data_IF_650980590754
#
_entry.id   IF_650980590754
#
_cell.length_a   1.000
_cell.length_b   1.000
_cell.length_c   1.000
_cell.angle_alpha   90.00
_cell.angle_beta   90.00
_cell.angle_gamma   90.00
#
_symmetry.space_group_name_H-M   'P 1'
#
loop_
_entity.id
_entity.type
_entity.pdbx_description
1 polymer ?
#
# COMPACT_ATOMS: atom_id res chain seq x y z
N UNK A 1 -46.83 10.15 21.88
CA UNK A 1 -46.71 8.76 21.31
C UNK A 1 -45.92 8.66 19.91
N UNK A 2 -44.77 9.97 20.00
CA UNK A 2 -44.08 9.50 19.13
C UNK A 2 -42.20 9.98 19.64
N UNK A 3 -41.99 9.64 20.35
CA UNK A 3 -40.59 10.17 20.77
C UNK A 3 -39.63 8.41 20.54
N UNK A 4 -40.71 7.89 20.25
CA UNK A 4 -39.84 6.18 20.19
C UNK A 4 -38.60 6.38 18.62
N UNK A 5 -39.73 6.81 17.97
CA UNK A 5 -39.57 6.74 16.57
C UNK A 5 -38.43 7.41 16.12
N UNK A 6 -37.95 8.19 16.85
CA UNK A 6 -37.10 8.78 16.40
C UNK A 6 -35.38 8.83 17.08
N UNK A 7 -35.75 7.51 18.51
CA UNK A 7 -34.38 7.12 18.65
C UNK A 7 -33.90 6.00 17.88
N UNK A 8 -34.95 5.27 17.30
CA UNK A 8 -34.45 3.94 16.55
C UNK A 8 -33.79 4.30 15.57
N UNK A 9 -34.42 5.19 14.70
CA UNK A 9 -33.83 5.73 12.83
C UNK A 9 -32.28 6.15 13.48
N UNK A 10 -32.03 7.22 14.75
CA UNK A 10 -30.25 7.50 15.35
C UNK A 10 -29.47 6.05 15.32
N UNK A 11 -30.18 5.18 16.03
CA UNK A 11 -29.07 3.96 16.41
C UNK A 11 -28.68 3.00 14.90
N UNK A 12 -29.91 2.80 14.37
CA UNK A 12 -29.64 1.98 13.11
C UNK A 12 -28.39 3.03 12.15
N UNK A 13 -28.79 4.79 12.13
CA UNK A 13 -27.97 5.11 11.35
C UNK A 13 -26.00 4.70 11.78
N UNK A 14 -26.34 4.99 13.10
CA UNK A 14 -25.16 4.97 13.82
C UNK A 14 -24.33 3.81 13.96
N UNK A 15 -25.17 1.99 13.58
CA UNK A 15 -24.84 1.00 13.56
C UNK A 15 -24.47 0.97 12.06
N UNK A 16 -25.04 1.49 11.50
CA UNK A 16 -24.62 1.21 9.87
C UNK A 16 -23.30 2.02 9.98
N UNK A 17 -22.58 3.19 10.04
CA UNK A 17 -21.51 4.01 10.02
C UNK A 17 -20.48 3.15 11.10
N UNK A 18 -20.84 2.12 12.00
CA UNK A 18 -19.93 1.26 12.49
C UNK A 18 -19.54 0.18 11.42
N UNK A 19 -20.34 -0.90 11.14
CA UNK A 19 -20.19 -1.84 10.21
C UNK A 19 -19.56 -1.33 9.18
N UNK A 20 -19.37 -0.10 8.31
CA UNK A 20 -18.62 0.20 7.77
C UNK A 20 -16.95 0.31 8.04
N UNK A 21 -16.73 0.56 9.25
CA UNK A 21 -15.46 0.78 10.07
C UNK A 21 -14.73 -0.18 10.00
N UNK A 22 -15.83 -1.37 11.08
CA UNK A 22 -14.90 -2.87 11.13
C UNK A 22 -14.53 -3.78 9.88
N UNK A 23 -15.27 -3.62 8.76
CA UNK A 23 -14.96 -4.08 7.35
C UNK A 23 -13.82 -3.77 7.16
N UNK A 24 -14.09 -1.99 7.21
CA UNK A 24 -12.46 -1.20 6.56
C UNK A 24 -11.19 -1.40 7.66
N UNK A 25 -11.44 -1.79 8.80
CA UNK A 25 -10.37 -2.13 9.77
C UNK A 25 -9.92 -3.51 8.90
N UNK A 26 -10.63 -3.88 9.05
CA UNK A 26 -10.42 -6.10 9.02
C UNK A 26 -9.62 -5.95 7.09
N UNK A 27 -9.64 -5.04 6.30
CA UNK A 27 -9.41 -5.04 4.91
C UNK A 27 -7.70 -4.68 5.39
N UNK A 28 -7.65 -3.50 5.96
CA UNK A 28 -6.47 -2.89 6.31
C UNK A 28 -4.99 -3.91 6.99
N UNK A 29 -6.00 -4.39 8.27
CA UNK A 29 -4.81 -5.65 8.78
C UNK A 29 -4.60 -6.65 7.74
N UNK A 30 -5.99 -7.51 6.97
CA UNK A 30 -5.32 -7.97 5.76
C UNK A 30 -4.66 -7.76 5.13
N UNK A 31 -4.36 -6.81 4.13
CA UNK A 31 -3.51 -6.22 3.17
C UNK A 31 -2.36 -5.94 3.86
N UNK A 32 -2.31 -5.21 5.08
CA UNK A 32 -1.05 -5.41 5.97
C UNK A 32 -0.03 -7.14 6.47
N UNK A 33 -1.11 -8.13 6.49
CA UNK A 33 -0.22 -9.13 6.41
C UNK A 33 -0.27 -9.75 5.28
N UNK A 34 -0.47 -9.65 3.91
CA UNK A 34 -0.34 -10.01 3.18
C UNK A 34 0.88 -9.32 2.80
N UNK A 35 0.76 -8.27 2.83
CA UNK A 35 2.34 -7.12 2.52
C UNK A 35 4.03 -7.75 3.14
N UNK A 36 3.59 -7.78 4.36
CA UNK A 36 4.10 -8.79 5.20
C UNK A 36 4.95 -9.86 4.67
N UNK A 37 3.87 -10.80 4.21
CA UNK A 37 4.33 -12.01 3.74
C UNK A 37 5.17 -12.09 2.47
N UNK A 38 4.55 -11.29 1.60
CA UNK A 38 5.44 -10.88 0.35
C UNK A 38 6.83 -10.50 0.42
N UNK A 39 7.01 -9.15 1.57
CA UNK A 39 7.63 -8.69 1.81
C UNK A 39 8.88 -9.73 2.60
N UNK A 40 8.47 -10.57 3.52
CA UNK A 40 9.31 -11.69 3.77
C UNK A 40 9.81 -12.60 3.31
N UNK A 41 9.08 -13.04 1.96
CA UNK A 41 9.17 -14.00 1.04
C UNK A 41 10.52 -13.50 -0.16
N UNK A 42 10.13 -12.22 -0.32
CA UNK A 42 11.39 -11.56 -0.79
C UNK A 42 12.67 -11.56 -0.07
N UNK A 43 12.50 -11.00 0.93
CA UNK A 43 13.80 -10.82 1.82
C UNK A 43 14.24 -12.41 1.98
N UNK A 44 13.95 -13.10 2.31
CA UNK A 44 14.16 -14.56 2.61
C UNK A 44 14.61 -15.10 1.22
N UNK A 45 14.18 -14.80 -0.08
CA UNK A 45 14.22 -15.35 -1.10
C UNK A 45 15.85 -14.80 -1.68
N UNK A 46 16.03 -13.80 -1.00
CA UNK A 46 17.81 -13.13 -0.94
C UNK A 46 18.44 -13.01 -0.08
N UNK A 47 18.44 -13.73 0.80
CA UNK A 47 19.40 -14.31 1.81
C UNK A 47 19.53 -12.63 2.61
N UNK A 48 18.65 -11.45 2.60
CA UNK A 48 18.99 -10.53 3.35
C UNK A 48 18.88 -10.27 4.77
N UNK A 49 19.67 -9.66 5.63
CA UNK A 49 19.37 -9.22 7.09
C UNK A 49 18.68 -8.18 7.75
N UNK A 50 18.17 -8.36 9.00
CA UNK A 50 17.18 -7.67 9.25
C UNK A 50 15.78 -7.26 8.34
N UNK A 51 15.23 -8.78 7.96
CA UNK A 51 14.14 -8.65 7.09
C UNK A 51 13.13 -8.14 8.07
N UNK A 52 12.48 -8.13 9.38
CA UNK A 52 11.93 -7.84 9.91
C UNK A 52 11.74 -6.49 9.91
N UNK A 53 12.66 -5.52 10.63
CA UNK A 53 13.54 -4.42 10.86
C UNK A 53 12.54 -3.45 9.55
N UNK A 54 12.95 -4.12 7.65
CA UNK A 54 12.74 -3.77 6.69
C UNK A 54 11.56 -3.81 6.21
N UNK A 55 10.80 -5.01 6.41
CA UNK A 55 9.31 -5.16 6.45
C UNK A 55 8.57 -4.25 7.38
N UNK A 56 8.89 -3.93 8.36
CA UNK A 56 7.98 -2.85 9.44
C UNK A 56 8.84 -1.33 8.47
N UNK A 57 9.87 -1.14 8.50
CA UNK A 57 9.68 0.38 7.54
C UNK A 57 8.64 0.45 6.55
N UNK A 58 9.00 -0.60 5.17
CA UNK A 58 8.47 -0.55 4.00
C UNK A 58 6.75 0.05 4.81
N UNK A 59 6.42 -1.09 5.32
CA UNK A 59 4.83 -1.15 5.51
C UNK A 59 4.36 0.05 5.94
N UNK A 60 5.22 0.95 7.14
CA UNK A 60 5.25 1.83 7.74
C UNK A 60 5.28 2.90 6.51
N UNK A 61 5.85 3.09 5.62
CA UNK A 61 6.09 4.13 4.42
C UNK A 61 5.12 4.17 3.49
N UNK A 62 4.86 2.75 3.62
CA UNK A 62 3.58 2.63 2.31
C UNK A 62 2.30 2.93 2.46
N UNK A 63 2.42 2.95 4.06
CA UNK A 63 0.58 3.19 4.21
C UNK A 63 0.45 5.02 4.47
N UNK A 64 1.93 5.49 4.77
CA UNK A 64 2.04 7.17 4.14
C UNK A 64 1.40 7.15 2.95
N UNK A 65 1.74 6.91 1.94
CA UNK A 65 1.43 7.01 0.29
C UNK A 65 -0.48 6.41 0.03
N UNK A 66 -0.25 5.31 0.73
CA UNK A 66 -1.76 4.73 0.14
C UNK A 66 -2.72 4.70 1.39
N UNK A 67 -4.06 4.86 1.03
CA UNK A 67 -5.05 5.14 1.53
C UNK A 67 -6.11 4.17 1.48
N UNK A 68 -5.67 3.13 1.08
CA UNK A 68 -7.15 2.35 0.50
C UNK A 68 -6.21 0.67 0.60
N UNK A 69 -6.59 0.10 1.50
CA UNK A 69 -6.64 -1.27 2.06
C UNK A 69 -6.85 -2.36 0.72
N UNK A 70 -7.72 -1.82 0.11
CA UNK A 70 -8.57 -2.74 -1.10
C UNK A 70 -7.53 -2.24 -2.42
N UNK A 71 -6.72 -1.08 -2.67
CA UNK A 71 -6.28 -0.60 -3.16
C UNK A 71 -4.60 -0.98 -3.45
N UNK A 72 -4.46 -1.36 -2.06
CA UNK A 72 -3.25 -2.44 -1.82
C UNK A 72 -3.06 -3.91 -2.12
N UNK A 73 -4.06 -4.52 -1.85
CA UNK A 73 -4.59 -5.79 -1.84
C UNK A 73 -4.52 -6.04 -3.34
N UNK A 74 -5.36 -5.00 -4.02
CA UNK A 74 -5.39 -4.93 -5.37
C UNK A 74 -4.46 -4.47 -6.45
N UNK A 75 -3.33 -4.06 -5.83
CA UNK A 75 -1.74 -3.76 -6.25
C UNK A 75 -1.20 -4.97 -5.75
N UNK A 76 -1.27 -5.71 -4.51
CA UNK A 76 -0.60 -7.16 -4.89
C UNK A 76 -0.77 -8.32 -5.82
N UNK A 77 -2.67 -8.16 -6.05
CA UNK A 77 -2.90 -8.73 -6.96
C UNK A 77 -2.79 -8.79 -8.47
N UNK A 78 -2.44 -7.32 -8.86
CA UNK A 78 -2.80 -6.75 -10.35
C UNK A 78 -0.96 -6.83 -10.40
N UNK A 79 -0.01 -6.80 -9.55
CA UNK A 79 1.76 -7.08 -9.90
C UNK A 79 1.57 -8.17 -11.11
N UNK A 80 1.25 -8.88 -10.89
CA UNK A 80 1.21 -10.24 -12.15
C UNK A 80 0.04 -10.69 -11.84
N UNK A 81 -0.33 -11.43 -13.37
CA UNK A 81 -1.35 -12.02 -13.70
C UNK A 81 -1.07 -13.48 -13.40
N UNK A 82 -2.04 -14.56 -12.63
CA UNK A 82 -1.59 -15.95 -12.06
C UNK A 82 -0.55 -16.55 -12.81
N UNK A 83 -0.83 -16.70 -14.19
CA UNK A 83 0.47 -17.50 -14.95
C UNK A 83 1.90 -16.82 -14.91
N UNK A 84 1.82 -15.58 -14.77
CA UNK A 84 2.93 -14.70 -14.09
C UNK A 84 3.18 -14.67 -12.66
N UNK A 85 2.39 -15.23 -11.72
CA UNK A 85 3.01 -15.32 -10.59
C UNK A 85 3.79 -17.00 -9.88
N UNK A 86 3.44 -17.65 -11.04
CA UNK A 86 4.32 -18.89 -10.94
C UNK A 86 5.49 -18.79 -11.35
N UNK A 87 6.13 -18.28 -12.39
CA UNK A 87 7.41 -17.25 -12.63
C UNK A 87 8.11 -16.39 -11.66
N UNK A 88 6.68 -15.83 -11.31
CA UNK A 88 7.47 -14.86 -10.24
C UNK A 88 8.17 -15.39 -8.76
N UNK A 89 7.39 -16.18 -8.55
CA UNK A 89 7.59 -17.10 -7.37
C UNK A 89 9.00 -18.16 -7.42
N UNK A 90 9.77 -17.89 -8.76
CA UNK A 90 11.05 -18.57 -8.69
C UNK A 90 12.11 -17.60 -9.04
N UNK A 91 11.70 -16.18 -9.34
CA UNK A 91 12.91 -14.93 -9.67
C UNK A 91 12.86 -14.54 -8.69
N UNK A 92 14.66 -14.35 -8.91
CA UNK A 92 15.39 -13.61 -7.31
C UNK A 92 15.15 -12.06 -8.05
N UNK A 93 14.24 -11.29 -6.93
CA UNK A 93 13.85 -9.86 -6.54
C UNK A 93 12.63 -9.64 -7.29
N UNK A 94 11.32 -9.63 -6.41
CA UNK A 94 10.46 -8.89 -7.32
C UNK A 94 10.98 -7.35 -7.26
N UNK A 95 11.35 -6.64 -6.91
CA UNK A 95 11.54 -5.03 -6.99
C UNK A 95 12.40 -4.62 -8.11
N UNK A 96 13.29 -5.74 -8.69
CA UNK A 96 13.35 -5.60 -10.17
C UNK A 96 12.34 -5.66 -10.67
N UNK A 97 11.32 -6.05 -10.81
CA UNK A 97 10.10 -6.55 -11.66
C UNK A 97 8.86 -5.32 -11.83
N UNK A 98 9.18 -4.84 -10.47
CA UNK A 98 7.84 -3.94 -10.54
C UNK A 98 8.96 -2.78 -10.95
N UNK A 99 10.16 -2.32 -10.96
CA UNK A 99 11.00 -1.34 -11.46
C UNK A 99 11.09 -1.62 -13.28
N UNK A 100 11.02 -2.87 -13.70
CA UNK A 100 10.71 -2.88 -15.16
C UNK A 100 9.29 -2.53 -15.72
N UNK A 101 8.38 -2.79 -14.73
CA UNK A 101 6.76 -2.80 -15.17
C UNK A 101 6.47 -1.16 -15.26
N UNK A 102 7.16 -0.66 -14.30
CA UNK A 102 7.65 1.03 -14.23
C UNK A 102 8.23 1.37 -15.68
N UNK A 103 9.08 0.98 -16.48
CA UNK A 103 9.83 1.30 -17.23
C UNK A 103 8.95 1.14 -18.54
N UNK A 104 8.18 -0.09 -18.63
CA UNK A 104 7.34 -0.35 -19.82
C UNK A 104 6.34 0.33 -19.64
N UNK A 105 5.89 0.98 -18.59
CA UNK A 105 4.34 1.96 -18.16
C UNK A 105 5.11 3.47 -18.79
N UNK A 106 5.89 3.34 -18.26
CA UNK A 106 6.65 5.10 -18.95
C UNK A 106 6.69 5.34 -20.40
N UNK A 107 7.39 4.26 -21.21
CA UNK A 107 7.57 4.03 -22.69
C UNK A 107 5.95 3.61 -23.22
N UNK A 108 5.14 3.26 -22.50
CA UNK A 108 3.60 3.14 -22.96
C UNK A 108 2.55 4.77 -22.90
N UNK A 109 3.32 5.52 -21.83
CA UNK A 109 2.77 6.32 -21.21
C UNK A 109 1.46 6.09 -20.01
N UNK A 110 1.25 5.24 -19.41
CA UNK A 110 0.35 4.60 -18.51
C UNK A 110 0.61 5.29 -17.37
N UNK A 111 -0.13 6.81 -16.91
CA UNK A 111 -0.30 7.66 -15.81
C UNK A 111 -0.80 6.70 -14.50
N UNK A 112 -1.76 5.53 -14.77
CA UNK A 112 -2.08 4.67 -13.64
C UNK A 112 -1.24 3.92 -13.11
N UNK A 113 -0.39 3.24 -13.95
CA UNK A 113 0.81 1.66 -13.43
C UNK A 113 1.94 2.89 -13.11
N UNK A 114 2.14 3.89 -14.01
CA UNK A 114 3.88 4.83 -12.99
C UNK A 114 3.22 5.01 -11.72
N UNK A 115 1.87 5.71 -11.29
CA UNK A 115 1.76 6.24 -9.65
C UNK A 115 1.61 4.51 -9.33
N UNK A 116 1.69 3.62 -9.56
CA UNK A 116 1.52 2.25 -8.73
C UNK A 116 2.75 1.85 -8.25
N UNK A 117 3.97 1.77 -9.41
CA UNK A 117 4.57 1.38 -9.76
C UNK A 117 5.90 2.30 -8.51
N UNK A 118 5.33 3.51 -8.86
CA UNK A 118 6.41 4.51 -7.73
C UNK A 118 5.91 4.15 -6.36
N UNK A 119 4.74 4.22 -6.42
CA UNK A 119 4.29 3.76 -5.05
C UNK A 119 4.93 2.44 -4.18
N UNK A 120 4.94 1.62 -4.92
CA UNK A 120 5.88 0.78 -4.29
C UNK A 120 7.49 0.77 -4.34
N UNK A 121 8.25 1.57 -5.33
CA UNK A 121 9.57 1.60 -5.25
C UNK A 121 9.98 2.59 -3.88
N UNK A 122 9.45 3.90 -3.93
CA UNK A 122 9.53 4.79 -2.57
C UNK A 122 10.10 3.91 -1.74
N UNK A 123 8.97 3.14 -1.05
CA UNK A 123 8.99 2.75 0.54
C UNK A 123 10.30 1.69 0.45
N UNK A 124 10.63 1.20 -0.65
CA UNK A 124 12.04 0.31 -1.00
C UNK A 124 12.88 0.65 -0.70
N UNK A 125 13.30 2.06 -1.57
CA UNK A 125 14.12 2.73 -1.09
C UNK A 125 14.33 3.66 -0.04
N UNK A 126 13.43 3.75 0.70
CA UNK A 126 13.72 4.47 2.01
C UNK A 126 14.49 3.57 2.49
N UNK A 127 13.77 2.02 2.62
CA UNK A 127 14.31 1.17 3.90
C UNK A 127 15.31 0.34 2.99
N UNK A 128 15.58 0.11 1.71
CA UNK A 128 16.73 -0.74 1.30
C UNK A 128 18.09 -0.87 2.00
N UNK A 129 18.55 0.27 2.43
CA UNK A 129 19.95 0.44 3.34
C UNK A 129 19.54 -0.63 4.61
N UNK A 130 18.67 -1.11 4.99
CA UNK A 130 18.42 -1.81 6.35
C UNK A 130 19.30 -2.94 5.84
N UNK A 131 18.34 -3.22 4.57
CA UNK A 131 19.38 -5.11 4.53
C UNK A 131 20.51 -4.95 3.14
N UNK A 132 20.60 -3.35 3.16
CA UNK A 132 22.26 -3.88 2.19
C UNK A 132 21.51 -3.60 0.45
N UNK A 133 20.34 -3.53 0.55
CA UNK A 133 19.93 -3.64 -0.86
C UNK A 133 20.14 -2.39 -1.96
N UNK A 134 19.84 -2.83 -2.98
CA UNK A 134 20.19 -1.28 -4.04
C UNK A 134 18.84 -0.68 -4.18
N UNK A 135 18.56 0.54 -4.75
CA UNK A 135 17.81 1.15 -4.50
C UNK A 135 17.43 2.05 -6.20
N UNK A 136 15.99 1.84 -6.51
CA UNK A 136 16.02 1.93 -7.74
C UNK A 136 15.56 3.40 -8.15
N UNK A 137 15.90 4.12 -9.67
CA UNK A 137 16.08 5.83 -9.94
C UNK A 137 14.41 5.79 -9.97
N UNK A 138 13.80 6.30 -9.06
CA UNK A 138 12.99 6.96 -9.35
C UNK A 138 12.38 8.42 -9.42
N UNK A 139 13.09 9.14 -9.68
CA UNK A 139 13.33 10.46 -9.60
C UNK A 139 12.65 11.54 -9.87
N UNK A 140 12.98 11.29 -11.19
CA UNK A 140 11.45 11.75 -12.53
C UNK A 140 9.65 11.97 -11.49
N UNK A 141 9.51 10.66 -10.76
CA UNK A 141 8.06 10.60 -10.48
C UNK A 141 8.38 11.22 -8.98
N UNK A 142 8.89 11.88 -8.54
CA UNK A 142 9.56 12.03 -6.85
C UNK A 142 8.17 13.49 -6.50
N UNK A 143 7.71 14.53 -7.85
CA UNK A 143 6.45 14.87 -8.17
C UNK A 143 4.84 14.24 -7.50
N UNK A 144 5.09 13.28 -7.93
CA UNK A 144 3.95 12.36 -7.74
C UNK A 144 4.10 11.80 -6.39
N UNK A 145 5.04 11.09 -6.17
CA UNK A 145 4.94 10.25 -4.85
C UNK A 145 4.74 12.33 -3.25
N UNK A 146 5.34 13.05 -3.78
CA UNK A 146 5.28 14.21 -2.65
C UNK A 146 3.72 14.92 -2.92
N UNK A 147 2.73 14.62 -3.82
CA UNK A 147 1.35 15.00 -4.09
C UNK A 147 0.64 13.52 -3.20
N UNK A 148 0.89 12.37 -3.37
CA UNK A 148 0.64 11.52 -2.53
C UNK A 148 0.57 11.92 -0.70
N UNK A 149 2.02 11.90 -0.66
CA UNK A 149 2.52 12.14 0.67
C UNK A 149 0.74 13.64 1.37
N UNK A 150 1.38 14.73 0.57
CA UNK A 150 0.17 15.88 0.91
C UNK A 150 -1.09 15.40 0.74
N UNK A 151 -1.48 14.69 0.18
CA UNK A 151 -3.02 14.47 0.53
C UNK A 151 -3.15 13.79 1.57
N UNK A 152 -2.43 12.89 1.76
CA UNK A 152 -2.13 11.91 3.31
C UNK A 152 -2.35 12.99 4.59
N UNK A 153 -1.21 13.82 4.11
CA UNK A 153 -1.27 14.77 5.79
C UNK A 153 -2.32 15.70 5.32
N UNK A 154 -2.99 16.22 4.71
CA UNK A 154 -4.02 17.04 4.11
C UNK A 154 -5.18 15.91 4.86
N UNK A 155 -5.53 14.83 4.28
CA UNK A 155 -6.26 13.88 5.10
C UNK A 155 -6.71 13.94 6.52
N UNK A 156 -5.30 13.80 6.99
CA UNK A 156 -5.07 13.11 8.41
C UNK A 156 -5.56 14.30 8.88
N UNK A 157 -4.90 15.76 8.73
CA UNK A 157 -5.34 17.28 9.49
C UNK A 157 -6.85 17.45 9.50
N UNK A 158 -7.62 17.01 8.24
CA UNK A 158 -9.24 17.24 8.19
C UNK A 158 -9.88 16.32 9.44
N UNK A 159 -9.58 14.87 9.53
CA UNK A 159 -9.98 13.77 10.49
C UNK A 159 -9.55 14.44 11.74
N UNK A 160 -8.58 15.01 11.68
CA UNK A 160 -8.41 15.08 12.99
C UNK A 160 -9.13 16.73 14.01
N UNK A 161 -9.08 17.59 12.80
CA UNK A 161 -10.29 18.87 13.56
C UNK A 161 -11.59 18.22 12.84
N UNK A 162 -12.22 17.13 12.92
CA UNK A 162 -12.95 17.01 12.44
C UNK A 162 -13.50 15.56 13.69
N UNK A 163 -13.03 15.63 14.61
CA UNK A 163 -13.08 14.59 15.67
C UNK A 163 -13.69 12.95 14.66
N UNK A 164 -13.17 12.67 13.76
CA UNK A 164 -13.84 11.36 13.07
C UNK A 164 -12.23 11.14 12.96
#
# INVERSE_FOLDING_TARGET
MNIFKYKIVILVTLLSLSACGSNYENLEEKARIELKKELGKYCEANNYSYCEIYTKCYIDIFYQLNQDAQYTLRLLSNVMSESEQSKFNNQKNPMDIIYSKLKDSEEKNDKYSILNYSAMLYPHNKCSSIINAESYNISRHQNIIDRLLYEKKSLIITKEKLNI
#
